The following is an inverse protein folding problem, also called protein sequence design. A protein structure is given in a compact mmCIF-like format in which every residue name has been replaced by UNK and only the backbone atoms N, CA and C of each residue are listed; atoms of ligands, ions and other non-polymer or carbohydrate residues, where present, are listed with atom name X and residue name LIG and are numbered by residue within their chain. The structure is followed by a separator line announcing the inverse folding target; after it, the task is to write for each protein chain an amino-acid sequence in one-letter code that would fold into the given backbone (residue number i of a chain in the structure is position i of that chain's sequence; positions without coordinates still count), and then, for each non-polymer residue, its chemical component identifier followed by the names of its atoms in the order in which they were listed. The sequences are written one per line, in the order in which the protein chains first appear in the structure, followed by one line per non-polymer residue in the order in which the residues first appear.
data_IF_772594843052
#
_entry.id   IF_772594843052
#
_cell.length_a   1.000
_cell.length_b   1.000
_cell.length_c   1.000
_cell.angle_alpha   90.00
_cell.angle_beta   90.00
_cell.angle_gamma   90.00
#
_symmetry.space_group_name_H-M   'P 1'
#
loop_
_entity.id
_entity.type
_entity.pdbx_description
1 polymer ?
#
# COMPACT_ATOMS: atom_id res chain seq x y z
N UNK A 1 18.64 6.61 10.57
CA UNK A 1 19.11 6.46 8.95
C UNK A 1 20.15 5.48 9.81
N UNK A 2 19.94 4.38 9.55
CA UNK A 2 21.39 3.24 9.69
C UNK A 2 22.45 3.27 8.68
N UNK A 3 23.67 3.87 9.62
CA UNK A 3 24.85 4.54 8.74
C UNK A 3 25.42 2.96 7.81
N UNK A 4 24.84 1.71 7.43
CA UNK A 4 25.53 0.34 7.01
C UNK A 4 24.70 0.30 6.33
N UNK A 5 23.91 0.78 5.20
CA UNK A 5 23.15 -0.10 4.20
C UNK A 5 24.43 0.77 3.04
N UNK A 6 24.22 -0.46 2.06
CA UNK A 6 25.16 -0.19 0.57
C UNK A 6 25.04 0.70 -0.11
N UNK A 7 23.28 1.14 -0.18
CA UNK A 7 22.97 1.93 -0.90
C UNK A 7 21.90 2.79 -0.35
N UNK A 8 22.12 4.24 -0.12
CA UNK A 8 21.38 5.36 0.20
C UNK A 8 19.88 5.28 -0.09
N UNK A 9 18.73 5.92 0.12
CA UNK A 9 17.27 6.03 0.14
C UNK A 9 17.28 6.95 -1.23
N UNK A 10 18.28 7.83 -1.56
CA UNK A 10 18.03 8.67 -2.58
C UNK A 10 18.53 7.56 -3.49
N UNK A 11 19.59 7.12 -3.53
CA UNK A 11 20.12 6.09 -4.40
C UNK A 11 18.87 4.96 -5.13
N UNK A 12 18.67 4.25 -3.89
CA UNK A 12 17.57 3.11 -3.89
C UNK A 12 16.52 4.24 -4.85
N UNK A 13 15.98 5.36 -4.80
CA UNK A 13 14.59 6.12 -5.56
C UNK A 13 15.18 6.31 -6.80
N UNK A 14 16.44 6.50 -7.03
CA UNK A 14 16.72 6.83 -8.43
C UNK A 14 16.61 5.90 -9.59
N UNK A 15 16.81 4.76 -8.89
CA UNK A 15 17.22 3.00 -9.11
C UNK A 15 15.40 2.68 -9.89
N UNK A 16 14.51 2.84 -9.14
CA UNK A 16 13.27 2.89 -9.33
C UNK A 16 12.76 3.99 -9.99
N UNK A 17 13.05 4.86 -9.84
CA UNK A 17 12.67 5.84 -11.68
C UNK A 17 13.13 5.89 -12.61
N UNK A 18 14.34 4.85 -12.62
CA UNK A 18 14.95 4.40 -13.90
C UNK A 18 14.29 3.00 -14.37
N UNK A 19 14.06 2.51 -13.77
CA UNK A 19 13.42 0.87 -13.78
C UNK A 19 11.80 0.99 -14.28
N UNK A 20 10.85 2.67 -13.75
CA UNK A 20 9.47 2.17 -14.13
C UNK A 20 9.18 2.47 -15.03
N UNK A 21 9.24 3.99 -15.92
CA UNK A 21 9.31 3.81 -17.56
C UNK A 21 9.57 2.63 -17.91
N UNK A 22 10.81 1.77 -18.06
CA UNK A 22 11.05 0.70 -19.29
C UNK A 22 9.85 -0.51 -18.40
N UNK A 23 9.40 -0.77 -17.22
CA UNK A 23 8.11 -1.70 -17.05
C UNK A 23 7.20 -0.91 -17.53
N UNK A 24 6.56 -0.13 -17.23
CA UNK A 24 5.55 1.08 -18.20
C UNK A 24 5.15 0.68 -19.48
N UNK A 25 6.71 0.43 -20.46
CA UNK A 25 7.03 0.63 -21.91
C UNK A 25 6.59 -1.35 -22.02
N UNK A 26 7.38 -1.82 -21.27
CA UNK A 26 7.06 -3.56 -21.63
C UNK A 26 6.24 -4.28 -21.57
N UNK A 27 6.02 -4.00 -20.23
CA UNK A 27 4.80 -4.88 -19.32
C UNK A 27 3.02 -5.01 -20.18
N UNK A 28 3.01 -4.22 -20.99
CA UNK A 28 1.51 -3.41 -21.47
C UNK A 28 0.30 -2.98 -20.73
N UNK A 29 -0.11 -2.76 -20.92
CA UNK A 29 -1.57 -1.88 -19.80
C UNK A 29 -1.87 -2.80 -18.93
N UNK A 30 -1.74 -4.05 -18.92
CA UNK A 30 -2.68 -4.77 -18.00
C UNK A 30 -1.34 -5.10 -16.92
N UNK A 31 -0.05 -5.34 -17.12
CA UNK A 31 0.93 -5.43 -15.77
C UNK A 31 1.39 -3.91 -15.20
N UNK A 32 1.88 -3.34 -16.29
CA UNK A 32 2.13 -1.81 -15.97
C UNK A 32 1.29 -1.10 -15.16
N UNK A 33 -0.08 -1.60 -14.71
CA UNK A 33 -1.28 -0.96 -13.84
C UNK A 33 -0.82 -1.16 -12.88
N UNK A 34 -0.36 -2.51 -12.41
CA UNK A 34 0.23 -3.19 -11.09
C UNK A 34 1.20 -2.82 -10.43
N UNK A 35 2.00 -2.30 -10.51
CA UNK A 35 3.50 -1.92 -9.58
C UNK A 35 3.67 -0.49 -9.85
N UNK A 36 3.96 -0.43 -8.50
CA UNK A 36 4.44 1.00 -8.22
C UNK A 36 5.89 1.44 -7.83
N UNK A 37 6.15 2.71 -8.15
CA UNK A 37 7.58 3.37 -7.19
C UNK A 37 7.62 2.54 -6.21
N UNK A 38 7.17 2.54 -5.20
CA UNK A 38 7.25 1.67 -4.02
C UNK A 38 7.69 0.72 -4.15
N UNK A 39 6.72 -0.03 -4.72
CA UNK A 39 7.13 -1.81 -5.03
C UNK A 39 8.26 -2.00 -5.47
N UNK A 40 8.92 -1.14 -6.42
CA UNK A 40 9.87 -1.25 -7.36
C UNK A 40 11.07 -1.10 -5.74
N UNK A 41 10.94 0.05 -5.26
CA UNK A 41 11.81 0.43 -4.68
C UNK A 41 12.14 -0.18 -3.13
N UNK A 42 11.14 -0.93 -2.69
CA UNK A 42 11.20 -2.08 -1.75
C UNK A 42 11.97 -3.41 -2.02
N UNK A 43 11.38 -3.78 -3.59
CA UNK A 43 12.25 -5.10 -3.95
C UNK A 43 13.65 -4.56 -4.05
N UNK A 44 14.10 -3.60 -4.88
CA UNK A 44 15.81 -3.22 -4.52
C UNK A 44 16.40 -3.28 -3.04
N UNK A 45 15.47 -2.58 -1.91
CA UNK A 45 15.77 -2.74 -0.69
C UNK A 45 16.17 -3.24 -0.03
N UNK A 46 14.94 -4.69 -0.35
CA UNK A 46 15.07 -6.07 0.10
C UNK A 46 16.22 -7.25 -0.46
N UNK A 47 16.50 -6.53 -2.02
CA UNK A 47 17.68 -7.08 -2.43
C UNK A 47 19.28 -6.76 -1.50
N UNK A 48 19.05 -5.42 -1.32
CA UNK A 48 20.26 -5.05 -0.73
C UNK A 48 20.72 -5.32 0.79
N UNK A 49 19.28 -5.72 1.37
CA UNK A 49 19.48 -5.49 2.68
C UNK A 49 19.63 -7.33 2.99
N UNK A 50 19.19 -8.01 1.93
CA UNK A 50 19.85 -9.84 2.01
C UNK A 50 21.33 -9.43 1.56
N UNK A 51 21.93 -8.66 1.28
CA UNK A 51 23.00 -8.59 0.94
C UNK A 51 23.86 -8.44 2.16
N UNK A 52 23.42 -6.98 2.36
CA UNK A 52 24.03 -6.49 3.80
C UNK A 52 24.14 -7.28 4.90
N UNK A 53 23.03 -8.30 5.17
CA UNK A 53 23.55 -9.56 5.85
C UNK A 53 23.81 -10.82 5.52
N UNK A 54 23.85 -11.03 4.49
CA UNK A 54 24.93 -11.65 3.85
C UNK A 54 26.52 -11.74 4.34
N UNK A 55 26.40 -10.47 4.16
CA UNK A 55 28.08 -9.79 3.95
C UNK A 55 28.47 -10.18 5.79
N UNK A 56 27.52 -9.53 6.82
CA UNK A 56 27.49 -9.26 7.75
C UNK A 56 27.75 -10.75 8.51
N UNK A 57 27.24 -11.86 7.91
CA UNK A 57 27.23 -13.30 8.39
C UNK A 57 29.15 -13.73 8.26
N UNK A 58 29.75 -12.93 7.65
CA UNK A 58 31.45 -13.34 6.70
C UNK A 58 32.15 -12.67 8.33
N UNK A 59 33.35 -12.81 8.10
CA UNK A 59 34.56 -12.13 8.36
C UNK A 59 34.83 -10.99 7.81
N UNK A 60 35.00 -9.87 8.38
CA UNK A 60 35.28 -8.12 7.41
C UNK A 60 35.99 -8.37 7.01
N UNK A 61 37.25 -9.27 6.86
CA UNK A 61 38.28 -9.22 5.74
C UNK A 61 37.75 -10.15 4.64
N UNK A 62 36.75 -10.94 4.30
CA UNK A 62 36.11 -11.02 3.23
C UNK A 62 34.42 -10.41 2.56
N UNK A 63 34.13 -9.18 2.61
CA UNK A 63 33.61 -8.55 2.14
C UNK A 63 33.83 -7.76 1.13
N UNK A 64 33.19 -7.49 -0.07
CA UNK A 64 33.20 -7.66 -1.46
C UNK A 64 33.99 -5.88 -1.40
N UNK A 65 33.79 -5.29 -0.68
CA UNK A 65 34.17 -3.80 -0.55
C UNK A 65 35.13 -3.74 0.61
N UNK A 66 36.18 -4.59 0.72
CA UNK A 66 36.75 -4.68 1.98
C UNK A 66 38.14 -3.77 1.48
N UNK A 67 38.53 -3.56 0.19
CA UNK A 67 39.12 -2.66 -0.22
C UNK A 67 39.80 -1.63 -0.73
N UNK A 68 38.39 -0.93 -0.03
CA UNK A 68 38.08 0.81 -1.01
C UNK A 68 38.48 1.15 0.01
N UNK A 69 39.05 2.87 -0.30
CA UNK A 69 39.44 3.95 0.37
C UNK A 69 39.98 5.04 -1.05
N UNK A 70 39.62 6.11 -1.04
CA UNK A 70 39.21 7.10 0.12
C UNK A 70 37.86 8.00 0.30
N UNK A 71 37.10 8.19 -0.92
CA UNK A 71 35.63 8.90 -1.18
C UNK A 71 34.81 8.27 0.50
N UNK A 72 35.10 6.82 0.94
CA UNK A 72 34.65 5.61 1.94
C UNK A 72 33.55 5.06 1.33
N UNK A 73 32.77 5.28 1.79
CA UNK A 73 31.04 4.33 1.42
C UNK A 73 30.59 5.71 0.53
N UNK A 74 30.55 6.42 0.67
CA UNK A 74 29.80 7.22 -0.51
C UNK A 74 30.51 6.68 -2.13
N UNK A 75 32.08 6.17 -1.85
CA UNK A 75 32.42 5.90 -3.42
C UNK A 75 31.32 4.81 -3.25
N UNK A 76 31.62 3.36 -3.19
CA UNK A 76 30.44 2.63 -3.16
C UNK A 76 29.04 2.80 -3.34
N UNK A 77 28.35 3.69 -2.70
CA UNK A 77 27.08 4.06 -2.92
C UNK A 77 26.86 4.24 -4.68
N UNK A 78 28.07 5.73 -4.86
CA UNK A 78 28.09 6.02 -6.08
C UNK A 78 27.56 4.79 -7.50
N UNK A 79 28.90 3.75 -6.91
CA UNK A 79 29.30 2.97 -7.88
C UNK A 79 28.03 1.94 -8.06
N UNK A 80 27.43 1.49 -6.98
CA UNK A 80 26.26 0.96 -7.05
C UNK A 80 25.22 1.21 -7.72
N UNK A 81 24.89 2.76 -7.45
CA UNK A 81 24.23 3.70 -8.39
C UNK A 81 24.48 4.06 -9.45
N UNK A 82 25.49 3.95 -10.50
CA UNK A 82 26.03 3.90 -11.89
C UNK A 82 25.63 2.37 -11.94
N UNK A 83 26.08 1.29 -11.13
CA UNK A 83 26.05 -0.19 -11.57
C UNK A 83 24.39 -0.17 -11.79
N UNK A 84 23.62 -0.32 -11.01
CA UNK A 84 22.07 0.01 -11.24
C UNK A 84 20.92 0.48 -11.71
N UNK A 85 21.80 1.65 -12.30
CA UNK A 85 21.52 2.32 -13.52
C UNK A 85 21.71 2.28 -14.67
N UNK A 86 22.81 0.95 -15.08
CA UNK A 86 23.21 1.05 -16.65
C UNK A 86 22.07 0.46 -17.14
N UNK A 87 22.13 0.42 -18.24
CA UNK A 87 21.19 -0.04 -19.36
C UNK A 87 20.98 -1.82 -19.50
N UNK A 88 22.16 -2.64 -19.38
CA UNK A 88 22.04 -3.73 -19.54
C UNK A 88 21.26 -4.54 -18.55
N UNK A 89 22.26 -3.56 -17.02
CA UNK A 89 21.47 -4.26 -15.64
C UNK A 89 19.89 -3.90 -15.34
N UNK A 90 19.41 -2.67 -15.66
CA UNK A 90 17.80 -2.45 -15.78
C UNK A 90 16.95 -2.88 -16.83
N UNK A 91 17.88 -3.89 -18.01
CA UNK A 91 16.93 -4.97 -18.63
C UNK A 91 17.01 -5.72 -18.17
N UNK A 92 17.55 -6.43 -17.03
CA UNK A 92 17.62 -7.50 -16.25
C UNK A 92 16.59 -7.41 -14.89
N UNK A 93 16.67 -6.26 -14.47
CA UNK A 93 16.06 -6.12 -13.05
C UNK A 93 14.55 -6.10 -13.19
N UNK A 94 14.32 -5.72 -14.73
CA UNK A 94 12.71 -5.48 -15.35
C UNK A 94 12.00 -6.98 -15.34
N UNK A 95 12.89 -7.63 -15.32
CA UNK A 95 12.39 -9.31 -16.03
C UNK A 95 11.38 -9.94 -14.81
N UNK A 96 11.93 -9.52 -13.76
CA UNK A 96 10.77 -10.46 -12.69
C UNK A 96 9.12 -9.39 -12.61
N UNK A 97 9.74 -8.33 -12.93
CA UNK A 97 8.18 -7.01 -13.26
C UNK A 97 7.71 -7.18 -14.31
N UNK A 98 7.81 -8.40 -14.84
CA UNK A 98 7.23 -8.08 -16.65
C UNK A 98 6.80 -9.78 -16.33
N UNK A 99 7.40 -10.35 -15.12
CA UNK A 99 6.84 -11.73 -15.11
C UNK A 99 7.88 -12.83 -16.01
N UNK A 100 8.83 -12.10 -16.53
CA UNK A 100 9.72 -13.07 -17.69
C UNK A 100 10.43 -13.45 -16.78
N UNK A 101 10.72 -13.99 -15.64
CA UNK A 101 11.94 -14.90 -14.95
C UNK A 101 12.50 -13.86 -13.89
N UNK A 102 13.78 -14.83 -13.31
CA UNK A 102 14.79 -14.30 -12.71
C UNK A 102 15.76 -13.22 -13.51
N UNK A 103 16.50 -12.50 -13.04
CA UNK A 103 17.75 -11.82 -13.73
C UNK A 103 18.56 -12.58 -14.00
N UNK A 104 19.09 -12.41 -15.03
CA UNK A 104 20.47 -13.17 -15.59
C UNK A 104 21.00 -12.82 -14.88
N UNK A 105 22.37 -13.79 -14.38
CA UNK A 105 23.82 -13.50 -12.88
C UNK A 105 24.28 -13.36 -13.79
N UNK A 106 25.08 -13.97 -14.84
CA UNK A 106 26.21 -14.20 -16.04
C UNK A 106 25.90 -12.42 -16.37
N UNK A 107 25.07 -11.99 -16.91
CA UNK A 107 24.70 -10.53 -17.45
C UNK A 107 24.97 -9.72 -16.50
N UNK A 108 24.67 -9.51 -15.04
CA UNK A 108 24.99 -9.32 -14.00
C UNK A 108 26.28 -9.10 -13.43
N UNK A 109 26.74 -9.99 -13.42
CA UNK A 109 28.28 -10.33 -13.20
C UNK A 109 28.95 -9.22 -13.91
N UNK A 110 28.66 -9.71 -15.02
CA UNK A 110 29.87 -8.84 -16.21
C UNK A 110 29.79 -7.57 -16.17
N UNK A 111 28.30 -7.35 -15.99
CA UNK A 111 28.18 -5.65 -15.81
C UNK A 111 28.69 -5.12 -14.68
N UNK A 112 29.06 -6.05 -13.55
CA UNK A 112 29.47 -5.35 -12.53
C UNK A 112 31.05 -5.04 -12.30
N UNK A 113 31.71 -6.51 -13.19
CA UNK A 113 32.95 -5.82 -13.27
C UNK A 113 33.76 -5.34 -14.13
N UNK A 114 33.13 -4.80 -15.17
CA UNK A 114 32.81 -4.08 -16.35
C UNK A 114 32.71 -2.44 -15.47
N UNK A 115 31.97 -2.16 -14.86
CA UNK A 115 31.16 -0.92 -14.10
C UNK A 115 32.90 -0.50 -13.22
N UNK A 116 33.11 -1.86 -12.10
CA UNK A 116 34.25 -1.83 -11.13
C UNK A 116 35.52 -1.12 -12.08
N UNK A 117 35.85 -2.11 -12.80
CA UNK A 117 37.13 -1.68 -14.14
C UNK A 117 36.88 -0.23 -14.47
N UNK A 118 35.66 0.49 -14.80
CA UNK A 118 35.70 1.10 -14.94
C UNK A 118 35.75 2.50 -13.85
N UNK A 119 35.24 2.48 -12.91
CA UNK A 119 36.11 3.38 -11.11
C UNK A 119 36.79 2.68 -10.50
N UNK A 120 37.57 2.29 -10.97
CA UNK A 120 38.95 1.51 -10.74
C UNK A 120 38.22 1.22 -8.74
N UNK A 121 37.69 0.26 -8.71
CA UNK A 121 37.06 -0.26 -7.57
C UNK A 121 37.77 -1.62 -7.42
N UNK A 122 38.29 -1.82 -6.41
CA UNK A 122 39.32 -2.99 -5.70
C UNK A 122 38.44 -4.02 -5.52
N UNK A 123 37.50 -4.82 -6.41
CA UNK A 123 36.96 -5.67 -5.78
C UNK A 123 38.01 -6.84 -4.53
N UNK A 124 37.66 -6.98 -3.80
CA UNK A 124 37.87 -8.23 -2.57
C UNK A 124 38.04 -9.80 -3.48
N UNK A 125 39.35 -10.44 -4.00
CA UNK A 125 39.47 -11.42 -4.27
C UNK A 125 39.03 -12.35 -3.64
N UNK A 126 38.63 -12.65 -2.57
CA UNK A 126 38.41 -13.55 -1.75
C UNK A 126 36.71 -13.42 -1.31
N UNK A 127 35.67 -12.41 -2.17
CA UNK A 127 35.18 -12.66 -1.81
C UNK A 127 34.25 -12.60 -2.91
N UNK A 128 33.11 -14.02 -2.77
CA UNK A 128 32.67 -14.06 -4.17
C UNK A 128 31.34 -13.30 -4.48
N UNK A 129 31.88 -12.51 -5.90
CA UNK A 129 30.92 -11.81 -6.28
C UNK A 129 30.06 -12.32 -7.10
N UNK A 130 30.01 -13.62 -7.43
CA UNK A 130 28.56 -14.74 -7.96
C UNK A 130 27.60 -14.76 -6.39
N UNK A 131 28.40 -14.97 -5.52
CA UNK A 131 27.46 -15.46 -4.47
C UNK A 131 26.62 -13.74 -3.97
N UNK A 132 27.04 -12.80 -3.98
CA UNK A 132 26.67 -11.69 -3.67
C UNK A 132 25.80 -11.21 -5.17
N UNK A 133 25.62 -11.50 -6.08
CA UNK A 133 24.62 -11.15 -7.12
C UNK A 133 23.78 -12.46 -7.13
N UNK A 134 24.26 -13.59 -6.66
CA UNK A 134 22.97 -14.09 -6.27
C UNK A 134 21.82 -14.24 -5.09
N UNK A 135 22.79 -13.55 -3.85
CA UNK A 135 21.78 -13.44 -3.04
C UNK A 135 20.79 -11.95 -3.35
N UNK A 136 21.40 -10.88 -3.63
CA UNK A 136 20.86 -10.08 -4.32
C UNK A 136 19.01 -10.26 -5.50
N UNK A 137 19.87 -11.22 -6.09
CA UNK A 137 18.98 -11.11 -7.60
C UNK A 137 17.65 -12.06 -6.74
N UNK A 138 17.92 -13.58 -5.63
CA UNK A 138 17.15 -14.38 -5.06
C UNK A 138 16.15 -13.33 -3.82
N UNK A 139 16.97 -12.65 -3.56
CA UNK A 139 15.82 -11.67 -2.50
C UNK A 139 14.78 -10.68 -3.35
N UNK A 140 15.55 -9.92 -4.28
CA UNK A 140 14.92 -9.39 -5.51
C UNK A 140 13.95 -9.66 -6.04
N UNK A 141 13.85 -10.96 -6.43
CA UNK A 141 13.20 -11.55 -7.27
C UNK A 141 11.95 -12.19 -6.51
N UNK A 142 12.13 -12.97 -4.88
CA UNK A 142 11.08 -13.15 -4.04
C UNK A 142 10.28 -11.87 -3.86
N UNK A 143 10.95 -10.90 -3.75
CA UNK A 143 10.05 -9.59 -3.65
C UNK A 143 9.32 -8.83 -4.56
N UNK A 144 9.57 -9.32 -5.26
CA UNK A 144 8.96 -8.61 -6.75
C UNK A 144 7.65 -9.81 -7.11
N UNK A 145 8.21 -11.18 -7.06
CA UNK A 145 7.07 -12.26 -6.90
C UNK A 145 5.88 -12.32 -6.22
N UNK A 146 6.40 -11.50 -4.37
CA UNK A 146 5.53 -11.49 -3.64
C UNK A 146 4.69 -10.23 -4.17
N UNK A 147 4.89 -9.16 -4.85
CA UNK A 147 4.07 -7.92 -5.03
C UNK A 147 3.17 -8.22 -6.22
N UNK A 148 3.74 -8.41 -7.31
CA UNK A 148 2.93 -9.19 -8.21
C UNK A 148 1.38 -10.19 -7.75
N UNK A 149 2.00 -10.98 -6.87
CA UNK A 149 0.81 -11.47 -6.35
C UNK A 149 -0.11 -10.59 -5.34
N UNK A 150 0.68 -9.82 -4.83
CA UNK A 150 -0.63 -8.93 -4.33
C UNK A 150 -1.33 -8.03 -5.42
N UNK A 151 -1.11 -8.01 -6.15
CA UNK A 151 -1.54 -7.04 -7.20
C UNK A 151 -2.78 -7.84 -7.84
N UNK A 152 -2.82 -8.86 -8.40
CA UNK A 152 -3.35 -10.28 -8.67
C UNK A 152 -4.47 -10.32 -7.37
N UNK A 153 -4.24 -10.76 -6.65
CA UNK A 153 -5.22 -10.54 -5.07
C UNK A 153 -5.74 -9.80 -4.76
N UNK A 154 -5.19 -8.27 -4.87
CA UNK A 154 -6.35 -6.89 -4.89
C UNK A 154 -7.60 -7.15 -5.73
N UNK A 155 -6.99 -7.04 -7.10
CA UNK A 155 -8.12 -7.37 -7.99
C UNK A 155 -9.02 -8.22 -7.55
N UNK A 156 -8.95 -9.25 -7.53
CA UNK A 156 -9.71 -10.62 -6.32
C UNK A 156 -10.32 -10.16 -5.85
N UNK A 157 -9.90 -9.45 -4.66
CA UNK A 157 -10.60 -8.77 -3.34
C UNK A 157 -11.43 -7.59 -3.69
N UNK A 158 -10.82 -6.88 -4.43
CA UNK A 158 -11.59 -5.55 -4.96
C UNK A 158 -13.73 -6.09 -5.94
N UNK A 159 -12.95 -6.40 -6.50
CA UNK A 159 -14.13 -7.66 -7.26
C UNK A 159 -15.00 -8.40 -6.48
N UNK A 160 -14.27 -8.72 -5.37
CA UNK A 160 -15.65 -9.76 -4.76
C UNK A 160 -16.19 -8.72 -3.35
N UNK A 161 -15.43 -7.59 -3.08
CA UNK A 161 -15.67 -6.71 -1.96
C UNK A 161 -16.77 -5.43 -3.00
N UNK A 162 -16.53 -5.67 -4.07
CA UNK A 162 -17.62 -4.53 -4.55
C UNK A 162 -18.99 -5.76 -5.59
N UNK A 163 -18.61 -6.86 -5.69
CA UNK A 163 -19.74 -7.51 -5.59
C UNK A 163 -20.77 -8.11 -4.21
N UNK A 164 -20.32 -7.77 -3.49
CA UNK A 164 -20.61 -8.15 -1.59
C UNK A 164 -21.50 -6.60 -1.53
N UNK A 165 -20.85 -5.54 -1.60
CA UNK A 165 -21.80 -4.50 -0.91
C UNK A 165 -22.67 -4.07 -2.61
N UNK A 166 -22.28 -3.92 -3.26
CA UNK A 166 -22.95 -3.09 -4.79
C UNK A 166 -24.31 -3.58 -4.38
N UNK A 167 -24.47 -5.01 -4.13
CA UNK A 167 -25.89 -5.76 -4.81
C UNK A 167 -27.07 -4.73 -2.92
N UNK A 168 -28.03 -4.03 -3.68
CA UNK A 168 -28.68 -3.41 -2.39
C UNK A 168 -29.72 -4.03 -2.68
N UNK A 169 -30.41 -5.45 -2.08
CA UNK A 169 -31.77 -5.91 -1.89
C UNK A 169 -32.67 -4.52 -1.01
N UNK A 170 -33.64 -4.48 -1.87
CA UNK A 170 -34.45 -2.96 -1.01
C UNK A 170 -35.99 -4.26 -0.73
N UNK A 171 -35.39 -4.04 1.15
CA UNK A 171 -36.31 -5.11 1.58
C UNK A 171 -37.82 -4.07 1.97
N UNK A 172 -38.82 -4.31 1.71
CA UNK A 172 -40.00 -3.34 2.00
C UNK A 172 -41.17 -2.72 0.61
N UNK A 173 -40.27 -3.12 -0.33
CA UNK A 173 -41.72 -2.91 -1.48
C UNK A 173 -42.05 -3.93 -2.18
N UNK A 174 -42.57 -4.90 -1.01
CA UNK A 174 -43.41 -5.57 -2.13
C UNK A 174 -44.63 -5.74 -1.70
N UNK A 175 -45.73 -5.16 -2.93
CA UNK A 175 -46.74 -5.02 -2.76
C UNK A 175 -47.23 -6.25 -3.04
N UNK A 176 -48.31 -7.09 -1.74
CA UNK A 176 -48.61 -8.20 -2.38
C UNK A 176 -49.38 -8.41 -3.92
N UNK A 177 -48.57 -9.92 -3.91
CA UNK A 177 -48.69 -10.35 -5.35
C UNK A 177 -47.51 -10.24 -6.10
N UNK A 178 -45.96 -9.62 -5.86
CA UNK A 178 -45.38 -9.60 -6.40
C UNK A 178 -44.08 -9.58 -5.61
N UNK A 179 -43.28 -10.51 -5.54
CA UNK A 179 -41.74 -10.89 -5.29
C UNK A 179 -41.17 -10.40 -6.44
N UNK A 180 -40.56 -9.14 -6.57
CA UNK A 180 -39.68 -8.25 -7.31
C UNK A 180 -38.34 -7.92 -6.07
N UNK A 181 -37.60 -9.15 -6.11
CA UNK A 181 -36.14 -8.26 -5.57
C UNK A 181 -35.94 -7.68 -6.89
N UNK A 182 -36.31 -5.83 -6.95
CA UNK A 182 -35.35 -5.49 -7.45
C UNK A 182 -33.79 -4.73 -6.99
N UNK A 183 -33.04 -5.54 -7.17
CA UNK A 183 -32.08 -5.23 -6.73
C UNK A 183 -31.14 -4.05 -7.83
N UNK A 184 -30.71 -3.10 -7.38
CA UNK A 184 -30.14 -1.73 -8.18
C UNK A 184 -28.88 -2.04 -7.16
N UNK A 185 -27.65 -1.23 -8.27
CA UNK A 185 -26.37 -1.04 -8.27
C UNK A 185 -26.15 0.19 -7.12
N UNK A 186 -25.68 -0.27 -5.80
CA UNK A 186 -25.80 1.18 -4.54
C UNK A 186 -24.97 2.34 -5.66
N UNK A 187 -23.70 2.26 -5.94
CA UNK A 187 -23.78 3.52 -6.87
C UNK A 187 -24.58 4.45 -8.26
N UNK A 188 -25.32 3.27 -8.06
CA UNK A 188 -26.49 4.14 -8.86
C UNK A 188 -27.42 4.97 -8.50
N UNK A 189 -27.83 4.38 -7.24
CA UNK A 189 -28.91 4.74 -6.22
C UNK A 189 -28.76 5.87 -5.14
N UNK A 190 -27.12 5.66 -4.70
CA UNK A 190 -26.89 6.36 -3.59
C UNK A 190 -27.05 8.12 -4.03
N UNK A 191 -27.10 8.54 -2.84
CA UNK A 191 -27.68 9.98 -2.53
C UNK A 191 -26.63 10.29 -2.00
N UNK A 192 -25.56 11.01 -2.21
CA UNK A 192 -24.41 11.99 -1.19
C UNK A 192 -25.05 12.73 -0.48
N UNK A 193 -24.83 12.36 0.98
CA UNK A 193 -25.41 12.90 2.15
C UNK A 193 -24.31 14.10 2.24
N UNK A 194 -24.94 15.37 2.74
CA UNK A 194 -24.36 16.38 3.24
C UNK A 194 -23.84 16.36 4.49
N UNK A 195 -22.33 16.65 4.96
CA UNK A 195 -21.60 16.37 6.53
C UNK A 195 -21.37 17.54 6.83
N UNK A 196 -21.44 17.96 8.27
CA UNK A 196 -20.95 19.06 9.25
C UNK A 196 -20.03 18.37 9.85
N UNK A 197 -18.66 19.69 9.62
CA UNK A 197 -17.27 19.45 10.35
C UNK A 197 -17.62 19.80 11.80
N UNK A 198 -17.37 19.01 12.84
CA UNK A 198 -17.44 19.73 14.25
C UNK A 198 -15.76 19.76 14.49
N UNK A 199 -15.30 20.59 14.66
CA UNK A 199 -14.35 20.90 15.42
C UNK A 199 -13.81 20.41 17.09
N UNK A 200 -14.09 19.82 17.15
CA UNK A 200 -13.97 20.03 19.01
C UNK A 200 -12.63 19.75 19.06
N UNK A 201 -11.90 20.43 20.02
CA UNK A 201 -10.49 20.36 20.52
C UNK A 201 -10.34 19.61 21.76
N UNK A 202 -9.55 18.94 21.55
CA UNK A 202 -9.29 17.90 23.07
C UNK A 202 -9.66 18.45 24.36
N UNK A 203 -9.71 19.44 24.86
CA UNK A 203 -9.99 19.86 25.56
C UNK A 203 -11.89 20.37 25.87
N UNK A 204 -12.17 20.49 24.57
CA UNK A 204 -14.14 20.59 24.68
C UNK A 204 -14.35 19.01 24.58
N UNK A 205 -13.73 18.07 24.20
CA UNK A 205 -13.92 16.48 24.48
C UNK A 205 -13.71 16.35 25.88
N UNK A 206 -13.11 16.49 26.43
CA UNK A 206 -12.39 16.46 27.76
C UNK A 206 -13.91 17.06 29.11
N UNK A 207 -14.18 18.28 28.40
CA UNK A 207 -15.41 19.06 29.42
C UNK A 207 -16.53 17.98 29.17
N UNK A 208 -16.90 17.80 27.72
CA UNK A 208 -18.33 16.68 27.31
C UNK A 208 -18.34 15.73 28.31
N UNK A 209 -17.36 14.87 28.14
CA UNK A 209 -16.92 13.92 29.21
C UNK A 209 -17.42 13.92 30.66
N UNK A 210 -16.41 15.08 31.18
CA UNK A 210 -17.14 15.44 32.64
C UNK A 210 -18.36 15.91 32.81
N UNK A 211 -18.72 16.88 31.79
CA UNK A 211 -20.66 16.86 31.77
C UNK A 211 -21.45 16.19 31.62
N UNK A 212 -21.12 14.52 31.06
CA UNK A 212 -22.46 13.46 30.66
C UNK A 212 -21.77 12.97 32.33
N UNK A 213 -20.71 12.47 32.93
CA UNK A 213 -20.64 12.55 34.29
C UNK A 213 -21.15 12.89 35.10
N UNK A 214 -21.42 14.52 35.32
CA UNK A 214 -22.30 15.07 35.90
C UNK A 214 -23.89 15.26 36.01
N UNK A 215 -24.25 14.80 34.67
CA UNK A 215 -25.63 14.95 34.31
C UNK A 215 -26.29 16.69 34.14
N UNK A 216 -25.31 17.17 34.30
CA UNK A 216 -25.55 18.93 33.84
C UNK A 216 -25.77 18.78 32.36
N UNK A 217 -27.12 18.74 32.20
CA UNK A 217 -27.87 19.32 30.34
C UNK A 217 -27.51 21.12 30.29
N UNK A 218 -25.91 21.16 29.67
CA UNK A 218 -25.87 22.26 29.22
C UNK A 218 -26.30 22.62 27.39
N UNK A 219 -26.75 23.77 27.31
CA UNK A 219 -27.21 24.33 25.76
C UNK A 219 -25.91 24.21 25.25
N UNK A 220 -26.36 22.96 23.88
CA UNK A 220 -24.91 23.11 22.57
C UNK A 220 -24.57 24.52 22.75
N UNK A 221 -25.44 25.69 22.82
CA UNK A 221 -25.08 27.25 22.30
C UNK A 221 -23.48 27.77 22.75
N UNK A 222 -23.24 27.12 23.79
CA UNK A 222 -22.03 27.56 24.47
C UNK A 222 -20.74 27.55 23.48
N UNK A 223 -20.43 26.11 22.65
CA UNK A 223 -19.52 25.85 21.82
C UNK A 223 -19.97 26.05 20.48
N UNK A 224 -20.56 27.09 20.16
CA UNK A 224 -21.03 27.75 18.93
C UNK A 224 -20.08 29.37 18.54
N UNK A 225 -18.43 28.95 18.72
CA UNK A 225 -17.66 30.06 18.13
C UNK A 225 -17.19 29.48 16.44
N UNK A 226 -17.53 28.38 16.24
CA UNK A 226 -17.21 28.18 14.38
C UNK A 226 -18.60 28.04 13.83
N UNK A 227 -18.74 28.84 12.75
CA UNK A 227 -19.47 27.79 11.75
C UNK A 227 -19.43 27.01 11.27
N UNK A 228 -20.25 26.01 11.18
CA UNK A 228 -20.19 24.46 11.03
C UNK A 228 -19.62 24.43 9.47
N UNK A 229 -18.52 23.94 9.37
CA UNK A 229 -18.64 23.95 7.60
C UNK A 229 -19.37 22.80 7.07
N UNK A 230 -20.16 22.97 6.18
CA UNK A 230 -21.38 22.01 5.69
C UNK A 230 -20.43 21.89 4.46
N UNK A 231 -20.21 20.30 3.92
CA UNK A 231 -19.84 20.03 2.70
C UNK A 231 -20.20 18.72 2.33
N UNK A 232 -19.94 18.27 0.97
CA UNK A 232 -20.82 16.74 0.52
C UNK A 232 -19.72 15.84 1.16
N UNK A 233 -20.18 14.38 1.69
CA UNK A 233 -19.70 13.58 2.22
C UNK A 233 -17.98 13.07 1.33
N UNK A 234 -18.11 13.15 0.20
CA UNK A 234 -16.98 12.84 -1.27
C UNK A 234 -15.91 13.85 -0.29
N UNK A 235 -16.56 15.19 -0.27
CA UNK A 235 -15.37 15.66 0.31
C UNK A 235 -14.49 15.31 1.26
N UNK A 236 -15.11 14.85 2.34
CA UNK A 236 -13.96 13.99 3.24
C UNK A 236 -13.05 13.45 3.28
N UNK A 237 -12.37 12.62 2.50
CA UNK A 237 -11.35 12.31 2.00
C UNK A 237 -10.34 13.02 0.91
N UNK A 238 -11.14 14.54 0.66
CA UNK A 238 -10.11 15.50 0.06
C UNK A 238 -9.86 16.37 1.08
N UNK A 239 -10.74 16.91 1.50
CA UNK A 239 -10.41 18.55 2.53
C UNK A 239 -9.97 18.17 3.59
N UNK A 240 -9.95 16.83 4.33
CA UNK A 240 -9.19 16.56 5.46
C UNK A 240 -8.01 16.24 5.49
N UNK A 241 -6.87 17.33 6.44
CA UNK A 241 -6.12 16.65 6.59
C UNK A 241 -5.54 15.55 8.05
N UNK A 242 -6.51 15.08 8.19
CA UNK A 242 -6.28 14.11 9.33
C UNK A 242 -6.69 13.01 8.44
N UNK A 243 -5.80 12.22 9.07
CA UNK A 243 -5.87 10.57 8.74
C UNK A 243 -6.93 9.16 9.27
N UNK A 244 -7.69 10.19 10.50
CA UNK A 244 -8.60 9.55 10.73
C UNK A 244 -9.94 10.53 11.07
N UNK A 245 -11.42 9.71 10.65
CA UNK A 245 -12.30 10.62 10.72
C UNK A 245 -13.34 9.74 11.01
N UNK A 246 -14.13 10.83 12.24
CA UNK A 246 -15.12 9.91 13.09
C UNK A 246 -16.75 10.64 12.41
N UNK A 247 -17.80 9.73 11.61
CA UNK A 247 -19.04 10.02 11.31
C UNK A 247 -20.20 9.95 12.39
N UNK A 248 -20.75 11.15 13.28
CA UNK A 248 -21.96 10.76 13.94
C UNK A 248 -22.76 11.07 13.27
N UNK A 249 -23.80 10.58 13.80
CA UNK A 249 -25.32 10.87 13.28
C UNK A 249 -26.54 9.58 13.62
N UNK A 250 -27.16 10.23 13.97
CA UNK A 250 -28.82 9.77 14.30
C UNK A 250 -28.88 8.05 13.46
N UNK A 251 -29.62 7.12 14.45
CA UNK A 251 -29.46 5.54 13.94
C UNK A 251 -30.99 5.81 12.65
N UNK A 252 -30.24 5.09 11.95
CA UNK A 252 -30.53 5.30 9.96
C UNK A 252 -30.20 6.21 9.07
N UNK A 253 -29.61 7.07 9.71
CA UNK A 253 -28.73 8.45 8.98
C UNK A 253 -27.86 7.83 8.20
N UNK A 254 -28.19 6.71 7.59
CA UNK A 254 -27.05 6.07 6.13
C UNK A 254 -25.63 6.05 6.50
N UNK A 255 -25.13 6.04 7.59
CA UNK A 255 -23.67 5.69 7.87
C UNK A 255 -23.07 5.29 7.61
N UNK A 256 -23.42 3.39 7.44
CA UNK A 256 -23.17 2.14 6.88
C UNK A 256 -23.24 2.27 5.41
N UNK A 257 -24.17 2.33 5.17
CA UNK A 257 -24.90 2.65 3.23
C UNK A 257 -23.26 3.85 2.91
N UNK A 258 -22.45 4.81 3.18
CA UNK A 258 -22.13 5.81 2.99
C UNK A 258 -20.35 4.70 3.05
N UNK A 259 -20.55 4.54 4.27
CA UNK A 259 -19.10 2.93 4.43
C UNK A 259 -18.95 2.49 3.13
N UNK A 260 -20.04 1.48 2.30
CA UNK A 260 -20.26 0.59 1.73
C UNK A 260 -19.60 1.71 0.49
N UNK A 261 -20.64 2.86 0.44
CA UNK A 261 -20.56 3.22 -0.57
C UNK A 261 -18.89 4.13 -1.29
N UNK A 262 -17.81 4.39 -0.32
CA UNK A 262 -16.74 4.58 -0.29
C UNK A 262 -15.90 3.13 -0.77
N UNK A 263 -16.37 2.22 -0.01
CA UNK A 263 -15.48 0.89 -0.61
C UNK A 263 -15.78 0.22 -1.88
N UNK A 264 -17.29 0.22 -1.98
CA UNK A 264 -17.36 0.02 -3.51
C UNK A 264 -16.66 0.59 -4.65
N UNK A 265 -17.08 2.24 -4.60
CA UNK A 265 -16.40 3.70 -5.35
C UNK A 265 -14.44 2.97 -5.19
N UNK A 266 -14.22 2.87 -4.24
CA UNK A 266 -12.28 2.52 -4.12
C UNK A 266 -11.93 1.14 -4.72
N UNK A 267 -13.14 0.12 -5.02
CA UNK A 267 -13.01 -1.45 -5.34
C UNK A 267 -12.99 -1.34 -6.75
N UNK A 268 -14.01 -0.12 -7.55
CA UNK A 268 -14.08 0.09 -8.53
C UNK A 268 -12.97 0.49 -9.51
N UNK A 269 -12.18 1.34 -8.91
CA UNK A 269 -10.95 2.33 -9.22
C UNK A 269 -11.71 3.80 -9.37
N UNK A 270 -12.68 3.95 -8.80
CA UNK A 270 -13.14 5.30 -9.15
C UNK A 270 -13.01 6.60 -7.83
N UNK A 271 -11.86 6.88 -7.51
CA UNK A 271 -11.12 7.24 -6.04
C UNK A 271 -11.08 8.58 -6.52
N UNK A 272 -11.36 9.45 -7.75
CA UNK A 272 -11.37 10.65 -8.46
C UNK A 272 -12.73 11.23 -8.07
N UNK A 273 -13.68 10.61 -8.24
CA UNK A 273 -15.39 10.58 -7.74
C UNK A 273 -15.60 10.98 -6.63
N UNK A 274 -14.56 10.39 -5.89
CA UNK A 274 -14.35 10.90 -4.34
C UNK A 274 -13.50 12.11 -3.64
N UNK A 275 -12.87 12.70 -4.84
CA UNK A 275 -12.33 13.84 -4.77
C UNK A 275 -10.79 12.95 -4.19
N UNK A 276 -10.37 11.88 -4.14
CA UNK A 276 -9.17 11.55 -4.08
C UNK A 276 -8.23 11.57 -5.07
N UNK A 277 -6.98 11.95 -5.11
CA UNK A 277 -6.11 11.71 -6.41
C UNK A 277 -6.02 10.30 -6.78
N UNK A 278 -6.16 9.64 -7.87
CA UNK A 278 -6.05 9.25 -8.77
C UNK A 278 -4.71 8.23 -9.00
N UNK A 279 -3.69 8.85 -7.57
CA UNK A 279 -2.52 8.21 -8.53
C UNK A 279 -2.07 7.08 -6.94
N UNK A 280 -3.02 7.58 -6.11
CA UNK A 280 -2.68 5.54 -4.76
C UNK A 280 -3.73 4.70 -5.08
N UNK A 281 -3.55 3.68 -5.81
CA UNK A 281 -4.16 2.76 -5.71
C UNK A 281 -4.39 2.41 -4.56
N UNK A 282 -5.85 2.42 -4.64
CA UNK A 282 -6.40 2.14 -2.84
C UNK A 282 -6.59 0.75 -2.75
N UNK A 283 -6.62 0.59 -1.21
CA UNK A 283 -7.41 -0.82 -0.96
C UNK A 283 -8.15 0.04 0.31
N UNK A 284 -9.80 -0.61 -0.08
CA UNK A 284 -10.87 -0.44 0.63
C UNK A 284 -11.02 -1.65 1.75
N UNK A 285 -10.68 -1.25 3.15
CA UNK A 285 -11.07 -2.21 3.87
C UNK A 285 -12.05 -2.04 4.82
N UNK A 286 -13.44 -3.10 4.46
CA UNK A 286 -15.00 -2.39 5.16
C UNK A 286 -14.66 -3.44 5.93
N UNK A 287 -14.61 -2.82 7.66
CA UNK A 287 -14.86 -3.77 9.24
C UNK A 287 -16.23 -3.55 9.78
N UNK A 288 -17.26 -4.19 9.95
CA UNK A 288 -18.31 -4.06 10.99
C UNK A 288 -17.65 -4.47 12.51
N UNK A 289 -17.46 -3.14 13.49
CA UNK A 289 -17.18 -3.32 14.52
C UNK A 289 -17.39 -4.33 15.43
N UNK A 290 -19.53 -4.38 15.18
CA UNK A 290 -20.04 -5.30 15.61
C UNK A 290 -20.00 -6.98 15.35
N UNK A 291 -19.32 -7.27 13.81
CA UNK A 291 -18.85 -8.60 13.71
C UNK A 291 -17.62 -8.14 14.06
N UNK A 292 -16.53 -7.65 14.14
CA UNK A 292 -15.49 -7.88 14.88
C UNK A 292 -15.64 -7.99 16.34
N UNK A 293 -16.12 -7.85 17.10
CA UNK A 293 -16.42 -7.58 18.39
C UNK A 293 -16.87 -9.27 18.99
N UNK A 294 -17.59 -10.31 17.89
CA UNK A 294 -17.55 -11.36 17.97
C UNK A 294 -16.35 -12.13 17.66
N UNK A 295 -15.19 -11.96 17.54
CA UNK A 295 -13.72 -12.28 17.69
C UNK A 295 -13.01 -11.31 18.31
N UNK A 296 -12.92 -11.52 19.95
CA UNK A 296 -12.29 -11.20 20.40
C UNK A 296 -10.70 -11.27 21.02
N UNK A 297 -10.30 -12.62 20.40
CA UNK A 297 -9.06 -13.21 19.76
C UNK A 297 -8.35 -12.78 18.52
N UNK A 298 -8.84 -11.71 17.44
CA UNK A 298 -7.89 -11.49 16.64
C UNK A 298 -7.63 -10.62 16.81
N UNK A 299 -6.78 -10.25 15.87
CA UNK A 299 -6.64 -8.63 15.31
C UNK A 299 -7.47 -8.16 14.29
N UNK A 300 -7.48 -6.05 14.09
CA UNK A 300 -7.92 -6.30 12.64
C UNK A 300 -7.70 -6.79 11.84
N UNK A 301 -6.09 -7.16 11.11
CA UNK A 301 -5.64 -7.93 10.20
C UNK A 301 -6.41 -9.48 10.00
N UNK A 302 -6.29 -9.94 11.09
CA UNK A 302 -6.51 -11.32 11.25
C UNK A 302 -7.77 -11.48 11.02
N UNK A 303 -8.70 -10.43 11.31
CA UNK A 303 -10.12 -10.26 11.00
C UNK A 303 -10.59 -10.41 9.65
N UNK A 304 -9.63 -8.50 9.42
CA UNK A 304 -9.91 -8.69 7.75
C UNK A 304 -10.03 -9.39 6.57
N UNK A 305 -8.45 -10.77 7.30
CA UNK A 305 -8.29 -11.63 6.14
C UNK A 305 -9.19 -12.15 6.59
N UNK A 306 -10.11 -12.81 7.39
CA UNK A 306 -10.66 -14.12 8.10
C UNK A 306 -12.19 -13.80 6.84
N UNK A 307 -12.33 -12.43 7.16
CA UNK A 307 -13.57 -11.88 6.99
C UNK A 307 -13.62 -12.13 5.25
N UNK A 308 -12.26 -11.70 4.44
CA UNK A 308 -12.31 -12.16 2.98
C UNK A 308 -12.34 -13.26 2.54
N UNK A 309 -11.73 -13.94 3.23
CA UNK A 309 -11.68 -15.71 2.61
C UNK A 309 -13.25 -16.10 2.90
N UNK A 310 -13.54 -16.26 4.46
CA UNK A 310 -14.88 -16.79 5.08
C UNK A 310 -16.06 -16.07 4.04
N UNK A 311 -16.44 -14.67 3.91
CA UNK A 311 -17.50 -14.81 3.62
C UNK A 311 -17.17 -13.49 2.48
N UNK A 312 -16.68 -12.72 1.80
CA UNK A 312 -16.98 -12.27 0.63
C UNK A 312 -16.16 -13.24 -0.95
N UNK A 313 -16.09 -14.61 -0.60
CA UNK A 313 -14.94 -15.98 -0.77
C UNK A 313 -13.80 -15.31 -1.57
N UNK A 314 -13.23 -14.43 -1.30
CA UNK A 314 -11.70 -14.35 -2.20
C UNK A 314 -11.19 -15.66 -1.95
N UNK A 315 -9.99 -15.67 -3.13
CA UNK A 315 -9.09 -16.98 -2.77
C UNK A 315 -8.04 -16.42 -1.97
N UNK A 316 -7.74 -17.86 -1.32
CA UNK A 316 -6.31 -17.78 -0.50
C UNK A 316 -5.38 -16.26 -0.56
N UNK A 317 -5.79 -15.34 0.44
CA UNK A 317 -4.98 -14.53 0.33
C UNK A 317 -3.67 -14.38 0.86
N UNK A 318 -2.40 -13.95 0.03
CA UNK A 318 -1.28 -14.52 0.32
C UNK A 318 -0.76 -13.83 1.63
N UNK A 319 0.77 -14.10 2.07
CA UNK A 319 0.77 -13.37 3.80
C UNK A 319 1.40 -12.29 3.28
N UNK A 320 0.74 -11.15 4.11
CA UNK A 320 1.13 -10.01 4.21
C UNK A 320 0.60 -9.16 3.52
N UNK A 321 -0.56 -9.75 2.56
CA UNK A 321 -1.25 -8.64 1.87
C UNK A 321 -1.94 -7.30 2.21
N UNK A 322 -2.58 -7.27 3.54
CA UNK A 322 -3.11 -6.16 4.01
C UNK A 322 -1.93 -4.95 4.72
N UNK A 323 -1.42 -5.48 4.86
CA UNK A 323 -0.03 -5.17 5.69
C UNK A 323 0.75 -4.52 4.83
N UNK A 324 0.85 -5.18 3.48
CA UNK A 324 1.30 -4.20 2.16
C UNK A 324 1.09 -3.08 2.18
N UNK A 325 -0.27 -3.05 2.06
CA UNK A 325 -0.97 -1.66 1.61
C UNK A 325 -1.13 -0.82 3.10
N UNK A 326 -1.25 -1.08 4.13
CA UNK A 326 -1.24 -0.52 5.22
C UNK A 326 0.11 0.57 5.42
N UNK A 327 1.33 -0.55 5.31
CA UNK A 327 2.06 -0.07 5.44
C UNK A 327 2.70 1.47 4.20
N UNK A 328 2.23 1.27 2.94
CA UNK A 328 2.27 2.11 2.13
C UNK A 328 1.35 3.47 2.60
N UNK A 329 0.31 3.42 3.52
CA UNK A 329 -0.76 4.45 3.30
C UNK A 329 -1.95 4.30 2.33
N UNK A 330 -1.95 3.27 1.65
CA UNK A 330 -2.30 2.92 0.01
C UNK A 330 -3.63 2.43 0.77
N UNK A 331 -4.33 2.21 2.06
CA UNK A 331 -5.13 1.21 2.60
C UNK A 331 -6.30 2.22 3.26
N UNK A 332 -7.37 2.12 3.14
CA UNK A 332 -8.46 2.97 3.73
C UNK A 332 -9.29 1.50 4.51
N UNK A 333 -9.06 2.25 6.32
CA UNK A 333 -10.40 1.28 6.65
C UNK A 333 -11.54 2.06 7.06
N UNK A 334 -12.65 0.99 6.59
CA UNK A 334 -14.12 1.54 6.77
C UNK A 334 -14.96 1.14 7.53
#
# INVERSE_FOLDING_TARGET
MDPSSLLSGLTIQKIAQSLLPIVLRKAGERIAQALNQSDIEKAIKAGVEAVDEWEKQRDTQQGLFFHVDPDGWNGVDRFLGDYFTNSAVLLELTQPLINQGKPNRDILIKAFQQQAEAHKIKLNQQASLPDWIETFVNAYFQHTATYLKFQVAKKDYCQQLAKWFDDVKFAGIAVPGQEVEKSEKLAQIFVMPDVVEEVATARDLELERLAEESGEKRDRALLEKTTPRKFLADQLLSQNQSRRVVILGAPGSGKTTLMSYFAVMLAQSKAEDLGLDGAPDWLPILIRIRDLARHPDKSIIDYARMFAEKRIAVNTLPEGFFEHWLSDGRALIL
#
